data_IF_969079340675
#
_entry.id   IF_969079340675
#
_cell.length_a   1.000
_cell.length_b   1.000
_cell.length_c   1.000
_cell.angle_alpha   90.00
_cell.angle_beta   90.00
_cell.angle_gamma   90.00
#
_symmetry.space_group_name_H-M   'P 1'
#
loop_
_entity.id
_entity.type
_entity.pdbx_description
1 polymer ?
#
# COMPACT_ATOMS: atom_id res chain seq x y z
N UNK A 1 -13.17 18.72 5.46
CA UNK A 1 -11.67 18.03 5.65
C UNK A 1 -10.71 18.66 6.07
N UNK A 2 -10.05 18.83 6.86
CA UNK A 2 -8.77 19.03 7.10
C UNK A 2 -8.13 18.79 6.01
N UNK A 3 -7.26 19.95 5.27
CA UNK A 3 -6.08 19.35 3.88
C UNK A 3 -4.98 18.07 4.95
N UNK A 4 -5.36 17.28 4.07
CA UNK A 4 -4.72 16.47 4.34
C UNK A 4 -2.66 17.14 4.08
N UNK A 5 -1.94 16.52 4.86
CA UNK A 5 -0.63 16.65 4.67
C UNK A 5 0.10 15.61 4.54
N UNK A 6 -0.20 15.01 2.55
CA UNK A 6 0.40 14.12 2.15
C UNK A 6 2.03 14.30 2.30
N UNK A 7 2.48 15.28 2.35
CA UNK A 7 4.11 15.46 2.44
C UNK A 7 4.51 14.72 3.95
N UNK A 8 4.35 15.86 5.13
CA UNK A 8 3.73 15.07 6.06
C UNK A 8 4.01 13.63 6.46
N UNK A 9 2.92 12.98 5.97
CA UNK A 9 2.47 11.81 6.09
C UNK A 9 4.00 11.03 5.51
N UNK A 10 4.07 11.36 4.28
CA UNK A 10 5.11 10.28 3.29
C UNK A 10 6.39 10.26 4.39
N UNK A 11 6.79 11.43 4.70
CA UNK A 11 8.24 11.46 5.25
C UNK A 11 8.03 10.67 6.76
N UNK A 12 7.21 10.91 7.59
CA UNK A 12 6.72 10.29 8.81
C UNK A 12 6.91 8.77 8.70
N UNK A 13 6.10 7.88 7.42
CA UNK A 13 6.26 6.20 7.10
C UNK A 13 7.65 6.16 6.93
N UNK A 14 7.96 6.66 5.79
CA UNK A 14 9.66 6.81 5.27
C UNK A 14 10.59 6.59 6.81
N UNK A 15 10.34 7.58 7.32
CA UNK A 15 11.15 7.41 8.36
C UNK A 15 11.56 6.36 9.34
N UNK A 16 10.09 5.74 9.40
CA UNK A 16 9.79 4.48 10.08
C UNK A 16 10.54 3.23 9.79
N UNK A 17 10.46 3.42 8.26
CA UNK A 17 10.49 2.46 7.56
C UNK A 17 12.39 2.06 7.55
N UNK A 18 12.58 3.33 7.54
CA UNK A 18 14.62 3.69 7.38
C UNK A 18 14.75 3.13 8.74
N UNK A 19 14.10 3.73 9.45
CA UNK A 19 14.54 3.03 11.03
C UNK A 19 14.50 1.63 10.92
N UNK A 20 13.14 0.95 10.51
CA UNK A 20 12.81 -0.50 11.22
C UNK A 20 14.23 -1.44 9.77
N UNK A 21 14.54 -0.94 8.70
CA UNK A 21 15.70 -1.62 7.68
C UNK A 21 17.44 -1.36 8.31
N UNK A 22 17.48 -0.24 8.88
CA UNK A 22 18.40 0.25 9.53
C UNK A 22 19.24 -0.23 10.76
N UNK A 23 17.79 -1.19 11.53
CA UNK A 23 18.02 -1.90 12.32
C UNK A 23 17.91 -3.74 12.25
N UNK A 24 17.94 -3.91 11.12
CA UNK A 24 17.24 -5.31 10.89
C UNK A 24 18.85 -5.69 10.69
N UNK A 25 18.98 -6.82 11.21
CA UNK A 25 20.29 -8.16 10.25
C UNK A 25 20.37 -7.78 8.78
N UNK A 26 21.32 -7.79 8.66
CA UNK A 26 21.92 -7.52 7.30
C UNK A 26 21.65 -8.87 6.53
N UNK A 27 21.23 -10.02 7.21
CA UNK A 27 20.91 -11.23 6.35
C UNK A 27 18.90 -11.59 6.38
N UNK A 28 18.09 -10.32 6.67
CA UNK A 28 17.01 -10.42 6.72
C UNK A 28 16.85 -8.93 5.33
N UNK A 29 17.33 -8.83 4.88
CA UNK A 29 17.18 -8.38 3.37
C UNK A 29 17.33 -8.79 2.02
N UNK A 30 17.69 -10.60 2.70
CA UNK A 30 17.28 -11.28 1.52
C UNK A 30 15.86 -12.34 1.52
N UNK A 31 15.36 -11.66 2.94
CA UNK A 31 13.77 -12.67 3.34
C UNK A 31 12.97 -12.10 2.07
N UNK A 32 12.31 -12.86 1.58
CA UNK A 32 11.13 -12.89 0.83
C UNK A 32 9.89 -11.84 1.32
N UNK A 33 9.33 -10.89 0.89
CA UNK A 33 8.45 -10.11 1.74
C UNK A 33 6.43 -10.89 0.75
N UNK A 34 6.13 -10.98 1.96
CA UNK A 34 4.89 -12.29 2.22
C UNK A 34 3.82 -11.50 0.95
N UNK A 35 3.43 -10.16 1.39
CA UNK A 35 3.10 -9.66 0.18
C UNK A 35 3.25 -8.87 -1.08
N UNK A 36 4.59 -9.29 -1.50
CA UNK A 36 4.99 -9.10 -2.76
C UNK A 36 6.19 -10.07 -3.33
N UNK A 37 5.66 -11.55 -3.00
CA UNK A 37 6.42 -13.07 -3.35
C UNK A 37 7.60 -12.92 -4.19
N UNK A 38 7.93 -12.13 -5.19
CA UNK A 38 9.08 -11.69 -6.46
C UNK A 38 10.34 -10.79 -5.58
N UNK A 39 10.12 -10.18 -4.73
CA UNK A 39 10.62 -9.35 -3.83
C UNK A 39 11.39 -9.64 -2.60
N UNK A 40 12.19 -9.32 -2.41
CA UNK A 40 12.75 -9.39 -0.65
C UNK A 40 12.83 -7.87 -0.07
N UNK A 41 12.89 -7.74 1.03
CA UNK A 41 12.84 -6.65 1.75
C UNK A 41 13.94 -5.77 0.82
N UNK A 42 15.41 -5.84 0.39
CA UNK A 42 16.20 -4.89 -0.75
C UNK A 42 15.23 -4.25 -1.38
N UNK A 43 14.70 -5.46 -2.33
CA UNK A 43 13.53 -4.96 -3.51
C UNK A 43 12.71 -4.35 -3.18
N UNK A 44 11.97 -4.62 -2.27
CA UNK A 44 10.98 -3.56 -1.56
C UNK A 44 11.63 -2.36 -1.12
N UNK A 45 12.81 -1.75 -0.82
CA UNK A 45 13.65 -1.27 -0.37
C UNK A 45 14.13 -0.21 -1.44
N UNK A 46 14.87 -0.87 -2.57
CA UNK A 46 15.09 -0.43 -3.88
C UNK A 46 13.41 0.16 -5.19
N UNK A 47 12.41 -0.25 -4.49
CA UNK A 47 10.94 0.01 -5.32
C UNK A 47 10.94 1.73 -4.66
N UNK A 48 10.65 1.94 -3.15
CA UNK A 48 10.27 2.51 -2.64
C UNK A 48 11.40 4.03 -2.95
N UNK A 49 12.58 3.24 -2.98
CA UNK A 49 13.95 4.64 -2.93
C UNK A 49 13.83 5.22 -4.42
N UNK A 50 13.39 4.26 -5.78
CA UNK A 50 13.69 4.27 -7.25
C UNK A 50 12.74 4.96 -8.11
N UNK A 51 11.60 4.79 -7.75
CA UNK A 51 10.12 5.07 -8.10
C UNK A 51 9.94 6.90 -8.04
N UNK A 52 9.78 7.35 -6.34
CA UNK A 52 9.56 8.87 -6.94
C UNK A 52 11.12 9.27 -7.37
N UNK A 53 12.82 8.74 -6.82
CA UNK A 53 13.63 9.41 -7.60
C UNK A 53 13.55 9.33 -9.17
N UNK A 54 12.52 8.44 -9.81
CA UNK A 54 12.52 8.73 -10.94
C UNK A 54 11.32 9.53 -11.91
N UNK A 55 10.68 9.70 -10.69
CA UNK A 55 9.45 10.59 -11.01
C UNK A 55 9.73 12.04 -10.75
N UNK A 56 10.79 12.15 -9.93
CA UNK A 56 11.29 13.96 -9.91
C UNK A 56 12.22 14.36 -10.92
N UNK A 57 12.89 12.75 -11.45
CA UNK A 57 13.74 13.01 -12.59
C UNK A 57 13.08 13.47 -14.34
N UNK A 58 11.60 13.48 -13.71
CA UNK A 58 10.95 13.15 -15.02
C UNK A 58 10.89 11.75 -15.75
N UNK A 59 11.21 10.87 -15.60
CA UNK A 59 11.20 10.10 -15.99
C UNK A 59 10.18 9.03 -15.62
N UNK A 60 9.44 8.91 -16.81
CA UNK A 60 7.78 8.22 -16.82
C UNK A 60 7.53 6.88 -17.37
N UNK A 61 6.77 6.01 -16.75
CA UNK A 61 6.20 4.87 -17.14
C UNK A 61 5.93 4.88 -18.57
N UNK A 62 6.19 4.17 -19.89
CA UNK A 62 6.09 4.66 -21.36
C UNK A 62 5.34 3.34 -21.89
N UNK A 63 5.28 2.40 -21.05
CA UNK A 63 4.43 1.21 -21.26
C UNK A 63 3.48 0.54 -20.03
N UNK A 64 3.76 -0.75 -19.65
CA UNK A 64 3.19 -1.81 -18.65
C UNK A 64 4.18 -1.50 -17.68
N UNK A 65 3.02 -0.43 -16.70
CA UNK A 65 4.14 -0.15 -15.31
C UNK A 65 4.52 -0.71 -14.50
N UNK A 66 4.24 -2.02 -14.43
CA UNK A 66 5.32 -3.21 -13.63
C UNK A 66 6.37 -3.34 -14.37
N UNK A 67 6.31 -3.50 -15.65
CA UNK A 67 7.55 -3.60 -16.14
C UNK A 67 8.59 -2.74 -15.77
N UNK A 68 8.24 -1.31 -15.68
CA UNK A 68 9.08 -0.14 -15.40
C UNK A 68 9.33 0.35 -14.14
N UNK A 69 8.53 -0.65 -13.31
CA UNK A 69 9.20 -0.29 -11.83
C UNK A 69 9.72 -1.70 -11.81
N UNK A 70 9.73 -2.72 -12.34
CA UNK A 70 10.78 -3.89 -12.38
C UNK A 70 12.35 -3.20 -12.70
N UNK A 71 12.07 -2.71 -13.77
CA UNK A 71 13.35 -2.27 -14.15
C UNK A 71 13.84 -1.63 -13.60
N UNK A 72 13.05 -0.27 -12.51
CA UNK A 72 13.90 0.73 -11.30
C UNK A 72 14.45 -0.34 -10.30
N UNK A 73 13.91 -1.34 -9.99
CA UNK A 73 14.63 -2.41 -9.07
C UNK A 73 15.78 -2.76 -9.24
N UNK A 74 15.17 -3.70 -10.17
CA UNK A 74 16.27 -4.37 -11.14
C UNK A 74 17.78 -3.50 -11.11
N UNK A 75 17.57 -1.95 -11.72
CA UNK A 75 19.02 -0.91 -11.71
C UNK A 75 18.87 -0.95 -10.17
N UNK A 76 18.61 -1.37 -8.98
CA UNK A 76 19.54 -0.88 -7.74
C UNK A 76 20.15 -2.58 -7.10
N UNK A 77 20.02 -3.30 -7.86
CA UNK A 77 20.33 -4.61 -7.19
C UNK A 77 21.42 -5.18 -6.18
N UNK A 78 22.44 -4.07 -7.06
CA UNK A 78 23.65 -4.28 -6.54
C UNK A 78 23.63 -3.17 -5.36
N UNK A 79 23.15 -2.51 -5.56
CA UNK A 79 22.86 -0.91 -4.39
C UNK A 79 22.78 -1.18 -2.96
N UNK A 80 24.43 -0.86 -2.29
CA UNK A 80 23.74 -1.13 -0.80
C UNK A 80 22.67 -0.92 -0.07
N UNK A 81 21.98 -1.24 0.84
CA UNK A 81 21.04 -1.00 2.06
C UNK A 81 21.84 0.77 2.56
N UNK A 82 22.79 0.89 3.07
CA UNK A 82 23.07 2.15 2.99
C UNK A 82 22.70 3.25 2.42
N UNK A 83 22.96 2.50 1.00
CA UNK A 83 23.36 3.84 -0.40
C UNK A 83 21.78 3.90 -0.50
N UNK A 84 20.90 3.14 -0.54
CA UNK A 84 19.71 3.36 -0.73
C UNK A 84 18.82 4.02 0.03
N UNK A 85 19.04 3.90 1.30
CA UNK A 85 18.82 4.73 2.76
C UNK A 85 18.52 6.17 2.60
N UNK A 86 20.06 6.21 2.19
CA UNK A 86 20.81 7.78 1.88
C UNK A 86 20.24 8.74 0.34
N UNK A 87 20.27 7.90 -0.45
CA UNK A 87 19.46 7.89 -1.44
C UNK A 87 17.97 7.96 -1.19
N UNK A 88 16.86 7.40 -0.86
CA UNK A 88 15.43 8.02 -0.16
C UNK A 88 15.32 8.97 0.83
N UNK A 89 16.31 9.60 1.09
CA UNK A 89 16.26 10.66 2.31
C UNK A 89 17.35 12.26 1.70
N UNK A 90 17.38 11.75 0.48
CA UNK A 90 18.79 12.55 0.10
C UNK A 90 18.18 14.34 -0.64
N UNK A 91 16.41 14.30 -0.58
CA UNK A 91 16.23 15.53 -0.75
C UNK A 91 14.71 15.79 -0.32
N UNK A 92 14.32 15.87 0.65
CA UNK A 92 13.28 15.78 1.23
C UNK A 92 12.20 17.04 0.57
N UNK A 93 12.76 17.74 0.45
CA UNK A 93 12.18 19.00 -0.57
C UNK A 93 11.29 18.40 -1.62
N UNK A 94 11.82 18.04 -2.45
CA UNK A 94 11.83 17.61 -3.98
C UNK A 94 10.31 16.18 -3.87
N UNK A 95 10.79 15.73 -2.76
CA UNK A 95 9.93 14.44 -2.78
C UNK A 95 8.77 14.89 -2.37
N UNK A 96 8.86 15.88 -1.11
CA UNK A 96 7.36 16.39 -0.18
C UNK A 96 6.85 17.53 -1.59
N UNK A 97 7.17 17.90 -2.66
CA UNK A 97 6.36 17.99 -3.25
C UNK A 97 5.91 17.82 -4.46
N UNK A 98 6.61 16.35 -4.82
CA UNK A 98 6.14 15.22 -5.88
C UNK A 98 5.10 15.08 -4.81
N UNK A 99 5.33 14.05 -3.71
CA UNK A 99 3.71 13.52 -2.94
C UNK A 99 2.57 14.24 -2.86
N UNK A 100 2.90 15.75 -2.66
CA UNK A 100 2.02 16.72 -2.32
C UNK A 100 0.76 16.34 -4.01
N UNK A 101 1.25 15.87 -4.88
CA UNK A 101 0.52 16.31 -5.81
C UNK A 101 0.07 14.99 -6.37
N UNK A 102 1.00 13.53 -5.92
CA UNK A 102 1.01 12.53 -6.53
C UNK A 102 0.34 11.46 -5.68
N UNK A 103 -0.60 11.55 -4.53
CA UNK A 103 -0.94 10.93 -3.71
C UNK A 103 -0.85 9.60 -3.80
N UNK A 104 -1.24 8.75 -4.79
CA UNK A 104 -0.77 7.23 -4.64
C UNK A 104 0.31 7.04 -4.15
N UNK A 105 1.67 7.92 -3.84
CA UNK A 105 2.86 7.32 -3.73
C UNK A 105 2.69 7.02 -2.48
N UNK A 106 1.72 8.06 -1.51
CA UNK A 106 1.59 7.84 0.27
C UNK A 106 0.84 6.48 0.37
N UNK A 107 0.00 6.39 -0.16
CA UNK A 107 -0.59 4.93 -0.56
C UNK A 107 -0.49 3.78 -0.46
N UNK A 108 0.56 3.82 -1.59
CA UNK A 108 1.92 2.70 -1.76
C UNK A 108 2.74 2.51 -0.73
N UNK A 109 3.38 3.51 -0.03
CA UNK A 109 4.02 3.72 0.87
C UNK A 109 3.72 3.11 2.45
N UNK A 110 2.37 3.35 2.37
CA UNK A 110 1.88 2.71 3.82
C UNK A 110 1.43 1.47 3.17
N UNK A 111 1.25 0.44 2.65
CA UNK A 111 1.27 -0.29 2.34
C UNK A 111 2.07 -0.97 2.42
N UNK A 112 3.14 -1.00 1.88
CA UNK A 112 4.37 -1.18 1.78
C UNK A 112 5.43 -0.90 3.40
N UNK A 113 4.91 -0.68 4.41
CA UNK A 113 5.11 -0.62 5.21
C UNK A 113 4.79 -1.66 6.27
N UNK A 114 3.17 -1.91 6.13
CA UNK A 114 2.66 -3.25 6.61
C UNK A 114 3.08 -4.31 5.94
N UNK A 115 3.71 -4.40 4.61
CA UNK A 115 4.21 -5.25 3.98
C UNK A 115 5.43 -5.75 4.87
N UNK A 116 6.35 -4.65 5.11
CA UNK A 116 8.00 -4.72 5.58
C UNK A 116 7.81 -5.34 6.99
N UNK A 117 6.48 -4.68 7.58
CA UNK A 117 6.48 -5.35 9.32
C UNK A 117 6.31 -6.81 9.20
N UNK A 118 4.92 -7.27 8.27
CA UNK A 118 4.83 -8.85 7.82
C UNK A 118 6.72 -9.16 7.67
N UNK A 119 7.25 -9.24 6.75
CA UNK A 119 8.55 -9.65 6.36
C UNK A 119 9.53 -10.10 7.52
N UNK A 120 9.13 -8.85 8.70
CA UNK A 120 10.45 -8.77 9.62
C UNK A 120 9.59 -9.28 10.80
N UNK A 121 8.78 -9.97 10.71
CA UNK A 121 8.34 -10.49 11.61
C UNK A 121 7.60 -9.43 13.19
N UNK A 122 7.39 -7.92 12.65
CA UNK A 122 7.72 -7.21 13.51
C UNK A 122 5.93 -6.94 13.15
N UNK A 123 5.38 -6.12 14.78
CA UNK A 123 4.15 -5.63 15.03
C UNK A 123 4.17 -4.62 14.68
N UNK A 124 2.55 -4.45 12.98
CA UNK A 124 2.33 -3.18 12.54
C UNK A 124 1.83 -2.12 13.64
N UNK A 125 1.83 -0.76 13.77
CA UNK A 125 1.09 -0.02 14.15
C UNK A 125 -0.64 0.56 13.96
N UNK A 126 -1.10 -0.58 13.98
CA UNK A 126 -2.86 -0.53 13.87
C UNK A 126 -3.07 1.05 14.03
N UNK A 127 -2.90 1.31 14.81
CA UNK A 127 -3.22 2.99 15.71
C UNK A 127 -2.77 4.14 15.14
N UNK A 128 -2.00 3.96 14.19
CA UNK A 128 -1.24 5.24 13.47
C UNK A 128 -2.13 5.44 12.23
N UNK A 129 -2.17 6.71 12.06
CA UNK A 129 -3.62 7.66 11.40
C UNK A 129 -3.18 7.57 10.16
N UNK A 130 -2.54 7.12 9.17
CA UNK A 130 -2.19 7.43 8.26
C UNK A 130 -3.07 6.25 7.08
N UNK A 131 -2.93 5.05 7.95
CA UNK A 131 -3.90 4.08 7.58
C UNK A 131 -5.42 4.48 7.27
N UNK A 132 -6.59 5.36 8.29
CA UNK A 132 -7.50 5.79 8.18
C UNK A 132 -7.33 7.22 6.88
N UNK A 133 -5.87 7.93 6.86
CA UNK A 133 -5.93 8.89 5.69
C UNK A 133 -6.11 8.87 4.12
N UNK A 134 -5.49 7.34 4.29
CA UNK A 134 -5.33 6.62 2.88
C UNK A 134 -6.42 5.82 2.31
N UNK A 135 -7.52 5.38 3.49
CA UNK A 135 -8.56 4.71 3.37
C UNK A 135 -9.42 5.35 1.88
N UNK A 136 -9.90 6.59 2.18
CA UNK A 136 -10.41 7.31 1.06
C UNK A 136 -10.10 6.99 -0.34
N UNK A 137 -8.78 7.14 -0.59
CA UNK A 137 -7.66 6.99 -1.90
C UNK A 137 -7.98 5.69 -2.28
N UNK A 138 -7.78 4.79 -1.17
CA UNK A 138 -7.94 2.78 -1.81
C UNK A 138 -9.33 2.97 -2.43
N UNK A 139 -10.21 3.58 -1.59
CA UNK A 139 -11.93 3.08 -2.02
C UNK A 139 -11.96 4.10 -3.10
N UNK A 140 -11.51 5.20 -3.88
CA UNK A 140 -11.71 6.03 -4.80
C UNK A 140 -11.42 4.84 -5.98
N UNK A 141 -10.11 4.45 -5.86
CA UNK A 141 -9.28 3.92 -6.78
C UNK A 141 -10.08 2.15 -6.94
N UNK A 142 -11.28 1.95 -6.12
CA UNK A 142 -11.94 0.82 -6.40
C UNK A 142 -13.18 1.39 -7.27
N UNK A 143 -13.51 2.68 -7.54
CA UNK A 143 -14.93 2.95 -7.87
C UNK A 143 -15.23 2.65 -9.15
N UNK A 144 -14.38 3.13 -10.26
CA UNK A 144 -14.08 2.65 -11.46
C UNK A 144 -14.52 1.21 -11.66
N UNK A 145 -13.24 0.12 -11.28
CA UNK A 145 -13.49 -1.01 -11.43
C UNK A 145 -14.95 -1.57 -11.17
N UNK A 146 -15.63 -1.20 -9.67
CA UNK A 146 -16.98 -1.39 -9.43
C UNK A 146 -18.19 -0.51 -9.96
N UNK A 147 -17.96 -0.05 -10.43
CA UNK A 147 -19.72 0.58 -11.42
C UNK A 147 -18.97 -0.14 -12.21
N UNK A 148 -17.97 -0.19 -13.50
CA UNK A 148 -17.98 -1.22 -14.84
C UNK A 148 -18.36 -2.35 -14.48
N UNK A 149 -18.52 -3.14 -13.14
CA UNK A 149 -19.11 -4.53 -12.78
C UNK A 149 -20.32 -4.43 -12.20
N UNK A 150 -21.35 -3.15 -12.81
CA UNK A 150 -22.11 -2.88 -12.15
C UNK A 150 -22.88 -3.57 -10.61
N UNK A 151 -22.35 -3.27 -10.04
CA UNK A 151 -22.10 -3.11 -8.17
C UNK A 151 -22.52 -1.64 -7.32
N UNK A 152 -23.33 -2.47 -6.51
CA UNK A 152 -23.40 -1.48 -5.48
C UNK A 152 -21.86 -0.90 -4.55
N UNK A 153 -21.83 -0.05 -4.00
CA UNK A 153 -20.43 0.74 -3.51
C UNK A 153 -20.44 -0.88 -2.36
N UNK A 154 -19.02 -0.94 -1.98
CA UNK A 154 -18.28 -0.88 -0.88
C UNK A 154 -18.40 0.38 0.14
N UNK A 155 -18.87 -0.73 1.24
CA UNK A 155 -18.88 0.38 2.70
C UNK A 155 -17.51 -0.29 3.94
N UNK A 156 -16.73 0.20 3.89
CA UNK A 156 -16.24 -0.02 5.37
C UNK A 156 -16.69 0.96 6.45
N UNK A 157 -17.21 -0.09 7.86
CA UNK A 157 -17.66 0.76 8.57
C UNK A 157 -16.48 0.30 10.32
N UNK A 158 -16.04 1.75 10.82
CA UNK A 158 -15.71 1.84 12.32
C UNK A 158 -16.35 2.20 13.23
N UNK A 159 -17.32 1.98 14.03
CA UNK A 159 -17.89 2.39 14.97
C UNK A 159 -19.02 3.61 14.76
N UNK A 160 -18.91 4.70 14.56
CA UNK A 160 -20.06 5.70 13.77
C UNK A 160 -19.40 6.53 12.63
N UNK A 161 -18.15 6.02 11.85
CA UNK A 161 -17.96 6.46 10.92
C UNK A 161 -18.17 5.15 9.79
N UNK A 162 -17.90 6.17 8.33
CA UNK A 162 -18.27 5.08 7.26
C UNK A 162 -17.83 5.74 5.96
N UNK A 163 -16.89 4.75 5.11
CA UNK A 163 -16.22 4.99 4.49
C UNK A 163 -16.97 4.39 3.08
N UNK A 164 -17.18 4.46 1.40
CA UNK A 164 -17.36 4.09 0.31
C UNK A 164 -17.03 4.70 -0.87
N UNK A 165 -16.80 3.65 -1.93
CA UNK A 165 -16.55 4.39 -3.09
C UNK A 165 -16.87 5.31 -3.54
N UNK A 166 -18.54 4.97 -3.74
CA UNK A 166 -19.51 5.98 -4.36
C UNK A 166 -20.70 6.12 -3.57
N UNK A 167 -21.61 7.33 -3.93
CA UNK A 167 -22.76 7.32 -3.16
C UNK A 167 -23.94 6.39 -3.73
N UNK A 168 -23.95 5.31 -4.25
CA UNK A 168 -24.75 4.21 -4.70
C UNK A 168 -25.10 3.08 -3.04
N UNK A 169 -26.15 2.70 -3.08
CA UNK A 169 -26.56 2.05 -1.97
C UNK A 169 -25.35 0.38 -2.06
N UNK A 170 -24.93 0.12 -0.65
CA UNK A 170 -23.66 -0.81 -0.06
C UNK A 170 -24.45 -2.00 -0.96
N UNK A 171 -23.66 -2.36 -2.00
CA UNK A 171 -23.78 -3.93 -1.89
C UNK A 171 -22.77 -5.24 -1.24
N UNK A 172 -21.76 -4.48 -1.03
CA UNK A 172 -21.06 -5.17 0.57
C UNK A 172 -20.38 -4.61 1.32
N UNK A 173 -20.67 -4.35 2.89
CA UNK A 173 -20.42 -3.77 3.49
C UNK A 173 -19.75 -4.67 4.38
N UNK A 174 -18.43 -4.40 5.45
CA UNK A 174 -17.58 -4.75 6.43
C UNK A 174 -17.00 -3.87 7.44
N UNK A 175 -17.08 -4.25 8.72
CA UNK A 175 -16.61 -3.73 9.46
C UNK A 175 -15.61 -4.37 10.24
N UNK A 176 -14.54 -2.80 9.92
CA UNK A 176 -12.84 -2.88 10.46
C UNK A 176 -12.52 -2.25 11.23
N UNK A 177 -11.65 -1.78 11.99
CA UNK A 177 -10.88 -0.99 12.11
C UNK A 177 -9.92 -0.12 10.57
N UNK A 178 -9.50 0.77 10.49
CA UNK A 178 -9.22 1.73 9.59
C UNK A 178 -7.61 1.09 9.01
N UNK A 179 -7.26 0.20 9.20
CA UNK A 179 -5.45 -0.65 9.27
C UNK A 179 -6.24 -1.77 8.52
N UNK A 180 -7.38 -2.60 8.80
CA UNK A 180 -7.39 -3.66 8.48
C UNK A 180 -8.19 -3.35 7.19
N UNK A 181 -9.17 -2.38 7.01
CA UNK A 181 -9.72 -2.22 6.06
C UNK A 181 -8.71 -1.59 4.72
N UNK A 182 -7.75 -0.82 5.18
CA UNK A 182 -6.86 -0.37 4.33
C UNK A 182 -5.96 -1.31 3.38
N UNK A 183 -5.86 -2.20 4.32
CA UNK A 183 -4.98 -4.04 4.00
C UNK A 183 -5.63 -4.51 3.60
N UNK A 184 -6.83 -4.77 3.54
CA UNK A 184 -8.45 -5.80 2.79
C UNK A 184 -8.05 -4.80 1.22
N UNK A 185 -8.43 -3.23 1.36
CA UNK A 185 -9.43 -2.77 -0.04
C UNK A 185 -7.57 -3.32 -1.05
N UNK A 186 -6.65 -2.94 -0.60
CA UNK A 186 -5.05 -2.87 -1.05
C UNK A 186 -4.65 -4.46 -1.51
N UNK A 187 -5.63 -5.74 -1.60
CA UNK A 187 -5.24 -6.95 -1.78
C UNK A 187 -4.09 -7.29 -0.72
N UNK A 188 -4.16 -7.04 0.75
CA UNK A 188 -3.43 -7.88 1.54
C UNK A 188 -4.01 -9.07 2.37
N UNK A 189 -5.49 -9.27 2.12
CA UNK A 189 -6.03 -10.01 2.51
C UNK A 189 -6.66 -11.27 1.62
N UNK A 190 -7.04 -12.34 1.70
CA UNK A 190 -7.07 -13.03 1.23
C UNK A 190 -8.62 -13.63 0.59
N UNK A 191 -9.46 -14.44 -0.11
CA UNK A 191 -10.49 -14.41 -0.35
C UNK A 191 -11.08 -14.93 0.96
N UNK A 192 -10.54 -15.87 1.18
CA UNK A 192 -11.37 -16.30 2.35
C UNK A 192 -11.41 -15.57 3.63
N UNK A 193 -10.18 -14.95 3.51
CA UNK A 193 -10.46 -13.63 4.96
C UNK A 193 -11.32 -13.26 4.70
N UNK A 194 -11.99 -12.35 3.35
CA UNK A 194 -12.33 -11.54 3.06
C UNK A 194 -13.75 -11.79 3.06
N UNK A 195 -13.87 -13.18 3.43
CA UNK A 195 -15.55 -14.28 3.21
C UNK A 195 -15.53 -14.19 4.46
N UNK A 196 -14.44 -14.48 5.68
CA UNK A 196 -14.62 -14.38 6.79
C UNK A 196 -14.90 -13.30 7.83
N UNK A 197 -14.54 -12.05 7.33
CA UNK A 197 -14.93 -10.76 7.76
C UNK A 197 -16.40 -10.72 8.44
N UNK A 198 -16.58 -10.29 8.99
CA UNK A 198 -18.01 -9.08 9.33
C UNK A 198 -18.47 -8.49 8.25
N UNK A 199 -19.46 -9.05 7.58
CA UNK A 199 -19.76 -8.06 6.24
C UNK A 199 -21.79 -8.74 6.41
N UNK A 200 -21.93 -7.31 5.26
CA UNK A 200 -23.31 -7.78 5.02
C UNK A 200 -23.68 -7.42 2.89
N UNK A 201 -24.53 -7.98 2.66
CA UNK A 201 -24.01 -8.03 1.45
C UNK A 201 -23.56 -9.74 0.82
N UNK A 202 -23.54 -9.08 -0.43
CA UNK A 202 -23.20 -10.41 -0.98
C UNK A 202 -21.34 -10.29 -1.35
N UNK A 203 -20.21 -10.54 -1.19
CA UNK A 203 -18.79 -10.33 -1.30
C UNK A 203 -18.02 -11.57 -2.74
N UNK A 204 -18.78 -12.23 -2.96
CA UNK A 204 -17.87 -12.92 -4.11
C UNK A 204 -17.88 -12.04 -5.63
N UNK A 205 -18.70 -11.07 -6.02
CA UNK A 205 -18.23 -10.29 -7.29
C UNK A 205 -17.46 -9.36 -7.05
N UNK A 206 -16.81 -8.82 -6.03
CA UNK A 206 -16.15 -7.73 -4.97
C UNK A 206 -15.17 -8.16 -5.20
N UNK A 207 -14.83 -10.12 -4.77
CA UNK A 207 -13.50 -10.46 -4.69
C UNK A 207 -13.28 -10.37 -6.39
N UNK A 208 -13.84 -10.80 -7.41
CA UNK A 208 -13.48 -10.88 -8.59
C UNK A 208 -12.77 -9.66 -9.56
N UNK A 209 -13.54 -8.49 -8.56
CA UNK A 209 -12.72 -7.34 -8.88
C UNK A 209 -11.69 -6.60 -7.89
N UNK A 210 -11.44 -7.24 -6.96
CA UNK A 210 -10.12 -6.88 -6.32
C UNK A 210 -9.28 -7.36 -7.00
N UNK A 211 -9.36 -8.94 -7.15
CA UNK A 211 -8.17 -9.73 -7.64
C UNK A 211 -7.45 -9.38 -8.80
N UNK A 212 -9.29 -8.53 -9.75
CA UNK A 212 -8.80 -7.94 -11.14
C UNK A 212 -7.90 -6.63 -10.70
N UNK A 213 -8.08 -6.00 -9.95
CA UNK A 213 -7.80 -4.79 -9.39
C UNK A 213 -5.88 -4.93 -9.31
N UNK A 214 -5.97 -5.87 -8.04
CA UNK A 214 -4.45 -6.05 -7.70
C UNK A 214 -4.82 -7.51 -7.37
N UNK A 215 -4.30 -8.74 -8.20
CA UNK A 215 -4.43 -10.00 -7.15
C UNK A 215 -4.01 -10.07 -5.51
N UNK A 216 -5.17 -10.97 -5.60
CA UNK A 216 -4.96 -11.23 -4.27
C UNK A 216 -4.25 -12.08 -3.46
N UNK A 217 -3.86 -12.22 -2.22
CA UNK A 217 -2.63 -13.53 -2.18
C UNK A 217 -3.58 -15.03 -2.12
N UNK A 218 -2.58 -15.98 -2.10
CA UNK A 218 -3.03 -17.09 -2.17
C UNK A 218 -3.16 -17.74 -0.56
N UNK A 219 -2.64 -17.47 0.13
CA UNK A 219 -2.03 -17.52 1.37
C UNK A 219 -2.30 -16.12 2.83
N UNK A 220 -2.65 -16.71 3.63
CA UNK A 220 -2.54 -15.18 4.54
C UNK A 220 -1.25 -14.79 4.96
N UNK A 221 -0.97 -13.62 5.01
CA UNK A 221 0.07 -12.87 4.97
C UNK A 221 0.56 -13.37 6.81
N UNK A 222 -0.13 -13.38 6.94
CA UNK A 222 -0.05 -13.74 8.84
C UNK A 222 0.48 -12.21 9.53
N UNK A 223 0.42 -11.29 9.04
CA UNK A 223 0.62 -10.35 9.64
C UNK A 223 -0.16 -9.75 11.33
N UNK A 224 0.19 -9.00 12.14
CA UNK A 224 0.10 -9.11 13.22
C UNK A 224 0.09 -7.56 14.15
#
# INVERSE_FOLDING_TARGET
>A
MADLDLAAIYLAVRDRMCAAIAAMPVADAETIVPACPDWTVHDLLAHQTSMPAALIAGDLPTGVINEWIQGLVDARRDTSIDDLLAEWRSDDAALGGLVANVGILVGDLVAHEGDLCGALGAVADRTAPESEAMLPGALAGLQGPITEAGLGAIEVRHGDRSWRTHDAEPGWSFEADPWEAFRALTSRRTADELRAAAHTGDVEPYLAVLDAHLPLPTASLGER
#
